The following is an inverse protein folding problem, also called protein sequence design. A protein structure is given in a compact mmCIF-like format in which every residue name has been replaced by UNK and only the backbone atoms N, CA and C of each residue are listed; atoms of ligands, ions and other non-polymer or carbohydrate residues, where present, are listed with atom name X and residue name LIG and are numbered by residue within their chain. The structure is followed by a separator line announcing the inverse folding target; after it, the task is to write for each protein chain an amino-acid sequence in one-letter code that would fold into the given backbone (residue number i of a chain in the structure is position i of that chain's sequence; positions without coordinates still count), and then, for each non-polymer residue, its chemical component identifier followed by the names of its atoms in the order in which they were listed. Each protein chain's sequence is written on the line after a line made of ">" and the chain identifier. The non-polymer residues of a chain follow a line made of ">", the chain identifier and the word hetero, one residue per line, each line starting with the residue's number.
data_IF_148198741088
#
_entry.id   IF_148198741088
#
_cell.length_a   1.000
_cell.length_b   1.000
_cell.length_c   1.000
_cell.angle_alpha   90.00
_cell.angle_beta   90.00
_cell.angle_gamma   90.00
#
_symmetry.space_group_name_H-M   'P 1'
#
loop_
_entity.id
_entity.type
_entity.pdbx_description
1 polymer ?
#
# COMPACT_ATOMS: atom_id res chain seq x y z
N UNK A 1 -26.13 -4.16 24.96
CA UNK A 1 -25.36 -3.61 26.30
C UNK A 1 -24.09 -3.44 26.24
N UNK A 2 -23.69 -2.12 26.48
CA UNK A 2 -21.93 -1.70 26.11
C UNK A 2 -21.73 -1.96 27.67
N UNK A 3 -20.10 -3.11 27.42
CA UNK A 3 -19.69 -3.45 28.41
C UNK A 3 -18.20 -2.65 28.50
N UNK A 4 -18.06 -1.15 28.90
CA UNK A 4 -16.48 -0.78 28.45
C UNK A 4 -15.16 -1.13 28.78
N UNK A 5 -15.73 -1.48 30.01
CA UNK A 5 -14.46 -2.05 30.66
C UNK A 5 -14.03 -3.69 29.91
N UNK A 6 -14.90 -4.18 29.65
CA UNK A 6 -14.12 -5.44 28.61
C UNK A 6 -14.04 -5.12 27.08
N UNK A 7 -13.92 -3.89 26.87
CA UNK A 7 -13.96 -3.48 25.31
C UNK A 7 -12.55 -2.84 24.93
N UNK A 8 -12.36 -2.04 26.37
CA UNK A 8 -10.76 -1.81 25.94
C UNK A 8 -10.16 -1.76 25.31
N UNK A 9 -9.34 -3.65 25.22
CA UNK A 9 -8.53 -3.95 24.56
C UNK A 9 -9.23 -3.87 23.09
N UNK A 10 -10.28 -4.42 22.82
CA UNK A 10 -10.71 -4.68 21.46
C UNK A 10 -10.59 -3.44 20.88
N UNK A 11 -11.15 -1.99 21.51
CA UNK A 11 -10.79 -0.82 20.74
C UNK A 11 -9.65 0.02 20.78
N UNK A 12 -8.20 -1.00 21.59
CA UNK A 12 -7.39 0.03 20.69
C UNK A 12 -7.01 -1.18 20.29
N UNK A 13 -6.91 -2.32 20.25
CA UNK A 13 -6.79 -3.33 18.95
C UNK A 13 -7.06 -2.50 17.41
N UNK A 14 -8.73 -1.94 17.72
CA UNK A 14 -9.23 -1.22 16.43
C UNK A 14 -8.12 0.07 16.07
N UNK A 15 -8.20 0.62 17.28
CA UNK A 15 -7.37 2.29 17.06
C UNK A 15 -6.33 1.75 15.99
N UNK A 16 -5.44 0.80 16.54
CA UNK A 16 -4.36 0.61 15.67
C UNK A 16 -4.04 0.31 14.21
N UNK A 17 -5.60 -0.65 14.10
CA UNK A 17 -5.67 -1.57 12.84
C UNK A 17 -6.17 0.32 12.53
N UNK A 18 -6.85 0.96 12.31
CA UNK A 18 -7.25 2.42 11.44
C UNK A 18 -6.57 2.69 11.55
N UNK A 19 -5.05 3.13 12.09
CA UNK A 19 -4.03 3.89 11.98
C UNK A 19 -3.05 3.73 10.86
N UNK A 20 -2.78 2.20 10.51
CA UNK A 20 -1.95 2.05 9.69
C UNK A 20 -1.69 1.95 8.32
N UNK A 21 -2.91 3.17 8.06
CA UNK A 21 -3.05 3.54 6.31
C UNK A 21 -1.70 4.38 7.15
N UNK A 22 -2.27 5.59 8.17
CA UNK A 22 -1.18 6.88 7.87
C UNK A 22 -0.19 6.74 8.23
N UNK A 23 0.41 5.50 9.26
CA UNK A 23 1.51 5.21 9.56
C UNK A 23 2.81 4.51 8.33
N UNK A 24 1.45 3.81 7.12
CA UNK A 24 2.48 3.27 6.40
C UNK A 24 2.71 4.25 5.21
N UNK A 25 1.89 5.22 4.93
CA UNK A 25 1.94 6.56 4.01
C UNK A 25 2.85 7.06 4.84
N UNK A 26 3.45 7.19 6.31
CA UNK A 26 4.44 8.09 6.52
C UNK A 26 5.70 7.47 6.30
N UNK A 27 5.99 6.19 6.61
CA UNK A 27 7.32 5.31 5.77
C UNK A 27 6.99 6.03 4.46
N UNK A 28 6.31 5.93 3.91
CA UNK A 28 6.94 5.95 2.24
C UNK A 28 7.08 7.55 1.74
N UNK A 29 6.79 8.31 2.51
CA UNK A 29 6.64 9.84 2.50
C UNK A 29 7.89 10.01 3.56
N UNK A 30 8.26 9.34 4.04
CA UNK A 30 9.50 9.84 5.50
C UNK A 30 10.73 9.42 4.06
N UNK A 31 10.74 8.51 2.96
CA UNK A 31 11.98 7.90 2.51
C UNK A 31 12.59 9.28 1.19
N UNK A 32 11.49 10.47 1.32
CA UNK A 32 11.76 11.13 0.33
C UNK A 32 11.70 11.42 -1.04
N UNK A 33 11.06 9.60 -1.49
CA UNK A 33 10.60 9.55 -2.89
C UNK A 33 9.30 9.73 -3.11
N UNK A 34 8.61 10.01 -2.11
CA UNK A 34 6.73 9.77 -2.55
C UNK A 34 6.48 11.62 -1.39
N UNK A 35 5.80 12.63 -2.05
CA UNK A 35 5.58 13.53 -1.64
C UNK A 35 4.23 14.27 -2.61
N UNK A 36 3.25 15.45 -2.14
CA UNK A 36 2.32 16.11 -2.40
C UNK A 36 2.64 16.24 -4.08
N UNK A 37 1.17 15.84 -4.79
CA UNK A 37 1.50 16.16 -6.12
C UNK A 37 1.73 14.44 -7.09
N UNK A 38 2.53 14.06 -6.11
CA UNK A 38 3.02 12.63 -6.45
C UNK A 38 1.50 11.65 -6.55
N UNK A 39 1.74 10.43 -7.41
CA UNK A 39 0.73 9.25 -7.32
C UNK A 39 1.43 7.91 -7.01
N UNK A 40 0.54 7.67 -6.04
CA UNK A 40 0.93 6.26 -5.19
C UNK A 40 -0.41 5.46 -5.72
N UNK A 41 0.30 4.30 -6.32
CA UNK A 41 -0.67 3.02 -6.81
C UNK A 41 -0.63 2.10 -5.59
N UNK A 42 -1.52 1.88 -5.22
CA UNK A 42 -2.31 0.70 -4.63
C UNK A 42 -2.53 -0.59 -4.85
N UNK A 43 -2.05 -1.50 -4.58
CA UNK A 43 -2.08 -2.67 -5.26
C UNK A 43 -3.26 -4.06 -3.77
N UNK A 44 -4.24 -3.77 -3.75
CA UNK A 44 -5.17 -4.91 -3.50
C UNK A 44 -6.27 -4.82 -2.59
N UNK A 45 -7.65 -4.50 -3.35
CA UNK A 45 -8.43 -3.69 -2.95
C UNK A 45 -9.56 -4.47 -1.85
N UNK A 46 -9.17 -5.66 -2.25
CA UNK A 46 -10.20 -6.93 -1.45
C UNK A 46 -9.82 -6.85 0.42
N UNK A 47 -10.78 -7.42 1.09
CA UNK A 47 -10.04 -7.44 2.52
C UNK A 47 -9.07 -8.41 2.76
N UNK A 48 -8.84 -9.31 1.95
CA UNK A 48 -7.83 -10.79 2.36
C UNK A 48 -7.56 -11.24 1.29
N UNK A 49 -6.31 -11.47 1.27
CA UNK A 49 -6.14 -12.83 -0.10
C UNK A 49 -6.91 -13.36 -1.29
N UNK A 50 -6.58 -13.57 -2.55
CA UNK A 50 -7.63 -14.04 -3.18
C UNK A 50 -9.22 -14.19 -2.92
N UNK A 51 -9.66 -13.33 -2.63
CA UNK A 51 -11.19 -12.66 -2.58
C UNK A 51 -11.64 -11.68 -3.71
N UNK A 52 -12.72 -11.74 -3.26
CA UNK A 52 -13.33 -10.42 -4.16
C UNK A 52 -14.25 -9.73 -3.19
N UNK A 53 -13.97 -9.26 -2.33
CA UNK A 53 -14.87 -8.44 -1.06
C UNK A 53 -13.69 -7.24 -1.03
N UNK A 54 -14.40 -6.36 -0.99
CA UNK A 54 -14.04 -4.84 -1.38
C UNK A 54 -13.92 -4.71 0.71
N UNK A 55 -14.62 -4.57 1.25
CA UNK A 55 -15.43 -4.70 2.60
C UNK A 55 -14.56 -4.35 3.18
N UNK A 56 -14.59 -3.48 4.43
CA UNK A 56 -13.49 -2.52 5.20
C UNK A 56 -12.00 -2.96 4.86
N UNK A 57 -11.67 -2.45 3.27
CA UNK A 57 -10.58 -2.91 2.89
C UNK A 57 -9.61 -1.59 3.39
N UNK A 58 -8.16 -2.34 3.72
CA UNK A 58 -6.99 -1.05 4.15
C UNK A 58 -6.68 -0.30 2.94
N UNK A 59 -6.99 -0.75 1.69
CA UNK A 59 -6.81 0.43 0.47
C UNK A 59 -8.01 1.47 0.63
N UNK A 60 -8.15 1.74 1.52
CA UNK A 60 -9.46 2.90 2.20
C UNK A 60 -8.76 3.56 2.71
N UNK A 61 -7.90 3.00 4.11
CA UNK A 61 -7.40 3.63 4.97
C UNK A 61 -6.45 4.42 4.24
N UNK A 62 -5.46 3.74 3.46
CA UNK A 62 -4.17 4.31 2.84
C UNK A 62 -4.98 5.50 2.01
N UNK A 63 -5.63 5.16 1.09
CA UNK A 63 -6.32 6.38 -0.10
C UNK A 63 -6.41 7.26 0.45
N UNK A 64 -7.31 6.97 1.97
CA UNK A 64 -7.47 8.76 2.63
C UNK A 64 -6.86 9.51 3.50
N UNK A 65 -5.84 8.80 3.92
CA UNK A 65 -4.45 9.00 3.97
C UNK A 65 -3.64 9.79 3.40
N UNK A 66 -3.14 9.39 2.10
CA UNK A 66 -2.79 9.79 0.79
C UNK A 66 -3.46 11.29 0.34
N UNK A 67 -5.02 11.31 0.22
CA UNK A 67 -5.70 12.65 -0.53
C UNK A 67 -5.36 13.42 1.19
N UNK A 68 -5.38 13.18 2.50
CA UNK A 68 -4.80 13.92 3.14
C UNK A 68 -3.67 14.99 3.41
N UNK A 69 -2.70 14.13 2.77
CA UNK A 69 -1.15 14.44 2.00
C UNK A 69 -1.21 15.06 0.59
N UNK A 70 -2.62 14.95 0.33
CA UNK A 70 -2.50 15.72 -1.32
C UNK A 70 -1.86 14.82 -2.38
N UNK A 71 -1.78 13.63 -2.21
CA UNK A 71 -0.77 12.42 -2.96
C UNK A 71 -2.47 12.02 -3.69
N UNK A 72 -1.97 11.71 -5.10
CA UNK A 72 -2.97 11.17 -6.03
C UNK A 72 -2.87 9.39 -5.82
N UNK A 73 -4.16 9.11 -5.76
CA UNK A 73 -4.06 7.40 -5.80
C UNK A 73 -4.53 6.88 -7.19
N UNK A 74 -4.22 5.89 -7.35
CA UNK A 74 -4.87 4.71 -8.04
C UNK A 74 -4.76 3.65 -7.61
N UNK A 75 -6.01 2.61 -7.47
CA UNK A 75 -6.05 1.24 -6.70
C UNK A 75 -6.20 0.40 -8.29
N UNK A 76 -5.74 -0.85 -7.79
CA UNK A 76 -5.53 -2.03 -8.71
C UNK A 76 -5.72 -2.92 -7.55
N UNK A 77 -7.07 -3.94 -8.18
CA UNK A 77 -7.19 -5.38 -7.78
C UNK A 77 -7.57 -6.39 -8.55
N UNK A 78 -6.88 -7.53 -8.19
CA UNK A 78 -7.37 -8.52 -9.75
C UNK A 78 -8.74 -9.88 -9.67
N UNK A 79 -9.07 -9.70 -8.45
CA UNK A 79 -10.10 -10.24 -8.00
C UNK A 79 -11.88 -9.26 -8.34
N UNK A 80 -10.94 -7.98 -7.15
CA UNK A 80 -12.40 -7.15 -6.70
C UNK A 80 -13.21 -6.51 -8.38
N UNK A 81 -14.50 -7.06 -8.71
CA UNK A 81 -14.65 -6.25 -10.07
C UNK A 81 -14.42 -4.75 -10.00
N UNK A 82 -14.04 -4.61 -11.03
CA UNK A 82 -13.85 -2.58 -11.55
C UNK A 82 -14.89 -2.06 -11.54
N UNK A 83 -14.91 -0.84 -10.73
CA UNK A 83 -15.79 0.04 -10.52
C UNK A 83 -15.38 0.81 -9.60
N UNK A 84 -16.54 1.24 -8.65
CA UNK A 84 -16.71 1.78 -7.30
C UNK A 84 -16.96 1.22 -6.31
N UNK A 85 -16.20 1.08 -5.83
CA UNK A 85 -17.23 0.19 -4.41
C UNK A 85 -16.47 1.13 -3.01
N UNK A 86 -17.68 1.12 -2.01
CA UNK A 86 -16.99 2.05 -1.05
C UNK A 86 -16.79 3.39 -1.13
N UNK A 87 -17.14 4.02 -2.70
CA UNK A 87 -16.05 5.68 -2.20
C UNK A 87 -14.51 5.02 -3.21
N UNK A 88 -13.71 3.79 -3.07
CA UNK A 88 -13.01 3.32 -3.82
C UNK A 88 -12.89 3.03 -5.37
N UNK A 89 -12.60 3.68 -6.13
CA UNK A 89 -12.61 3.34 -7.90
C UNK A 89 -10.88 2.16 -8.15
N UNK A 90 -11.89 0.97 -7.97
CA UNK A 90 -11.10 0.06 -8.49
C UNK A 90 -10.97 -0.18 -10.24
N UNK A 91 -9.50 -0.70 -10.21
CA UNK A 91 -9.67 -1.24 -12.08
C UNK A 91 -8.53 -2.67 -11.64
N UNK A 92 -9.20 -3.23 -12.85
CA UNK A 92 -8.58 -4.06 -12.97
C UNK A 92 -7.21 -4.45 -14.17
N UNK A 93 -7.03 -3.22 -14.75
CA UNK A 93 -5.42 -2.74 -15.45
C UNK A 93 -4.50 -2.44 -14.19
N UNK A 94 -3.63 -3.55 -14.11
CA UNK A 94 -2.82 -3.09 -13.32
C UNK A 94 -1.26 -2.10 -13.85
N UNK A 95 -1.20 -2.27 -15.54
CA UNK A 95 -0.32 -1.18 -16.14
C UNK A 95 -0.74 0.01 -15.89
N UNK A 96 -2.20 0.47 -16.34
CA UNK A 96 -2.69 1.51 -16.01
C UNK A 96 -2.95 2.06 -14.57
N UNK A 97 -3.04 1.20 -13.63
CA UNK A 97 -2.63 1.74 -12.20
C UNK A 97 -1.42 1.70 -11.98
N UNK A 98 -0.48 1.31 -12.23
CA UNK A 98 1.12 1.80 -12.25
C UNK A 98 1.44 3.10 -12.85
N UNK A 99 0.96 3.56 -14.08
CA UNK A 99 1.44 4.29 -15.34
C UNK A 99 0.92 5.96 -14.09
N UNK A 100 2.88 6.03 -14.75
CA UNK A 100 2.94 7.73 -14.01
C UNK A 100 2.89 7.72 -12.10
N UNK A 101 2.92 6.64 -11.56
CA UNK A 101 3.06 6.33 -9.67
C UNK A 101 5.12 6.58 -9.25
N UNK A 102 4.84 7.38 -8.59
CA UNK A 102 6.03 7.85 -7.95
C UNK A 102 6.48 6.65 -7.14
N UNK A 103 5.03 5.85 -6.31
CA UNK A 103 5.37 4.72 -5.47
C UNK A 103 4.14 3.66 -6.17
N UNK A 104 4.35 2.59 -5.67
CA UNK A 104 3.54 1.55 -5.46
C UNK A 104 3.39 1.14 -3.73
N UNK A 105 2.41 0.57 -3.48
CA UNK A 105 1.90 -0.28 -2.05
C UNK A 105 1.29 -1.26 -2.38
N UNK A 106 1.78 -2.42 -1.94
CA UNK A 106 0.93 -3.30 -1.67
C UNK A 106 0.62 -3.81 -0.59
N UNK A 107 -0.80 -3.90 -0.08
CA UNK A 107 -1.76 -4.07 0.87
C UNK A 107 -2.26 -5.44 1.17
N UNK A 108 -2.62 -6.05 -0.13
CA UNK A 108 -3.51 -7.86 0.00
C UNK A 108 -2.34 -8.22 -0.96
N UNK A 109 -2.02 -9.74 -0.17
CA UNK A 109 -1.03 -10.46 -1.29
C UNK A 109 -1.98 -11.53 -2.27
N UNK A 110 -2.65 -11.14 -3.45
CA UNK A 110 -3.39 -12.03 -3.88
C UNK A 110 -2.36 -12.46 -4.74
N UNK A 111 -2.44 -13.52 -5.29
CA UNK A 111 -1.43 -14.48 -5.54
C UNK A 111 -0.92 -14.35 -7.31
N UNK A 112 -1.50 -13.36 -8.22
CA UNK A 112 -1.28 -12.65 -9.29
C UNK A 112 0.24 -12.04 -8.82
N UNK A 113 0.13 -11.12 -7.92
CA UNK A 113 1.35 -10.01 -7.17
C UNK A 113 2.49 -11.15 -7.21
N UNK A 114 2.38 -11.97 -6.63
CA UNK A 114 3.67 -12.76 -6.59
C UNK A 114 4.44 -13.06 -8.07
N UNK A 115 3.87 -12.88 -9.01
CA UNK A 115 4.63 -12.74 -10.45
C UNK A 115 5.40 -11.69 -10.53
N UNK A 116 5.12 -10.73 -9.45
CA UNK A 116 5.16 -8.92 -10.20
C UNK A 116 6.98 -8.99 -10.22
N UNK A 117 7.73 -8.32 -11.51
CA UNK A 117 9.12 -8.44 -11.26
C UNK A 117 9.91 -7.17 -11.24
N UNK A 118 10.95 -7.10 -10.83
CA UNK A 118 11.28 -5.26 -10.63
C UNK A 118 11.21 -4.75 -12.31
N UNK A 119 11.35 -5.52 -12.99
CA UNK A 119 11.45 -4.81 -14.50
C UNK A 119 9.74 -4.45 -15.13
N UNK A 120 8.56 -4.92 -14.48
CA UNK A 120 7.30 -4.84 -14.86
C UNK A 120 7.31 -3.04 -14.24
N UNK A 121 7.31 -3.47 -13.24
CA UNK A 121 7.59 -1.81 -12.06
C UNK A 121 8.39 -0.75 -13.35
N UNK A 122 9.91 -1.17 -13.59
CA UNK A 122 10.29 -0.10 -13.92
C UNK A 122 9.64 0.59 -15.24
N UNK A 123 9.06 -0.70 -15.94
CA UNK A 123 8.65 0.28 -17.13
C UNK A 123 7.16 0.58 -17.33
N UNK A 124 6.01 0.55 -16.17
CA UNK A 124 5.18 1.55 -15.39
C UNK A 124 5.42 2.41 -14.72
N UNK A 125 6.12 2.40 -13.97
CA UNK A 125 6.29 3.38 -12.87
C UNK A 125 7.13 4.56 -12.97
N UNK A 126 7.41 6.06 -12.94
CA UNK A 126 7.96 6.83 -12.73
C UNK A 126 9.00 6.83 -11.97
N UNK A 127 8.86 6.41 -10.66
CA UNK A 127 9.68 6.50 -9.13
C UNK A 127 9.86 4.80 -9.29
N UNK A 128 11.11 4.88 -7.97
CA UNK A 128 11.03 3.44 -7.70
C UNK A 128 11.21 3.41 -6.27
N UNK A 129 9.57 3.50 -5.47
CA UNK A 129 9.94 3.11 -4.26
C UNK A 129 8.89 2.06 -4.35
N UNK A 130 8.46 0.79 -3.60
CA UNK A 130 7.76 0.05 -3.17
C UNK A 130 7.47 0.12 -1.95
N UNK A 131 6.19 0.19 -1.62
CA UNK A 131 5.45 -0.22 -0.20
C UNK A 131 5.51 -1.51 -0.03
N UNK A 132 5.45 -2.84 0.69
CA UNK A 132 4.67 -4.19 0.93
C UNK A 132 4.67 -4.56 2.33
N UNK A 133 3.39 -4.44 2.68
CA UNK A 133 3.02 -4.11 3.89
C UNK A 133 3.08 -6.30 4.41
N UNK A 134 2.84 -6.57 3.21
CA UNK A 134 2.54 -8.00 3.17
C UNK A 134 3.87 -9.21 3.56
N UNK A 135 4.80 -8.59 2.99
CA UNK A 135 6.41 -9.17 2.71
C UNK A 135 6.02 -10.49 1.37
N UNK A 136 5.35 -9.89 0.42
CA UNK A 136 4.32 -10.69 -0.80
C UNK A 136 5.75 -10.98 -1.76
N UNK A 137 6.52 -9.70 -1.95
CA UNK A 137 7.34 -9.46 -3.11
C UNK A 137 8.67 -9.54 -3.20
N UNK A 138 9.24 -10.05 -4.13
CA UNK A 138 10.50 -10.45 -4.17
C UNK A 138 11.26 -9.09 -3.68
N UNK A 139 11.86 -9.06 -2.46
CA UNK A 139 12.74 -7.55 -2.02
C UNK A 139 13.92 -7.49 -2.67
N UNK A 140 15.12 -9.02 -2.56
CA UNK A 140 15.95 -8.41 -2.99
C UNK A 140 15.88 -8.33 -4.42
N UNK A 141 15.12 -9.23 -5.46
CA UNK A 141 15.26 -8.55 -6.86
C UNK A 141 14.76 -7.01 -7.15
N UNK A 142 14.17 -6.27 -6.55
CA UNK A 142 13.84 -4.83 -6.51
C UNK A 142 14.99 -4.22 -6.18
N UNK A 143 15.29 -4.65 -4.84
CA UNK A 143 16.91 -3.39 -4.45
C UNK A 143 17.70 -3.81 -5.49
N UNK A 144 18.00 -5.23 -5.83
CA UNK A 144 19.13 -5.13 -7.06
C UNK A 144 19.15 -4.25 -8.13
N UNK A 145 17.27 -3.93 -8.27
CA UNK A 145 17.12 -2.80 -9.58
C UNK A 145 17.21 -2.04 -9.37
N UNK A 146 17.21 -1.17 -7.95
CA UNK A 146 16.95 0.01 -7.62
C UNK A 146 15.84 0.60 -6.94
N UNK A 147 14.83 -0.30 -6.46
CA UNK A 147 14.16 -0.06 -6.03
C UNK A 147 14.27 0.16 -4.46
N UNK A 148 13.79 1.78 -4.30
CA UNK A 148 13.90 1.30 -2.77
C UNK A 148 12.70 0.64 -1.93
N UNK A 149 12.58 -0.27 -0.72
CA UNK A 149 11.85 -0.61 -0.06
C UNK A 149 11.49 -1.21 0.83
N UNK A 150 10.15 -0.31 0.87
CA UNK A 150 9.81 0.15 2.74
C UNK A 150 9.05 -1.54 2.90
N UNK A 151 9.02 -1.90 3.99
CA UNK A 151 8.28 -3.07 4.74
C UNK A 151 7.77 -2.54 5.63
N UNK A 152 6.34 -2.68 5.64
CA UNK A 152 5.81 -2.72 7.56
C UNK A 152 6.25 -3.23 8.03
N UNK A 153 6.23 -2.70 9.32
CA UNK A 153 6.76 -3.02 10.91
C UNK A 153 8.30 -3.41 10.87
N UNK A 154 9.13 -3.18 9.76
CA UNK A 154 10.33 -3.58 9.62
C UNK A 154 11.30 -2.16 9.69
N UNK A 155 12.28 -2.01 10.79
CA UNK A 155 13.00 -0.85 10.84
C UNK A 155 13.52 -0.64 9.42
N UNK A 156 14.10 0.49 8.96
CA UNK A 156 14.47 1.02 7.96
C UNK A 156 16.42 1.13 8.30
N UNK A 157 17.07 -0.27 7.83
CA UNK A 157 18.59 -0.07 8.90
C UNK A 157 19.46 0.74 8.53
N UNK A 158 18.51 1.89 7.48
CA UNK A 158 19.48 3.02 6.50
C UNK A 158 19.77 4.46 7.43
N UNK A 159 19.22 4.54 8.43
CA UNK A 159 19.08 5.79 9.34
C UNK A 159 20.25 5.72 10.72
N UNK A 160 21.17 4.92 10.74
CA UNK A 160 22.35 5.32 11.72
C UNK A 160 23.87 4.97 11.02
N UNK A 161 24.02 6.24 10.36
CA UNK A 161 25.37 7.08 9.84
C UNK A 161 25.27 7.96 11.82
N UNK A 162 25.97 6.72 12.58
CA UNK A 162 26.59 7.63 13.64
C UNK A 162 27.49 8.57 13.00
N UNK A 163 27.27 9.57 13.08
CA UNK A 163 27.93 10.87 13.61
C UNK A 163 29.08 10.39 14.45
#
# INVERSE_FOLDING_TARGET
>A
QDYPEHTALLRQARKVNDTQGERFLGQLMGTGQLKAGDKLAILGAAYKADIDDPRESPAGLLAAAAERQKILTSIHDPLVREGTHHGLKVSNDLAACLKGAAAAALLVEHKPYRSLSSKFFAEHMTGRLIGDSRHWLNHAGLRRSGFRVVILGVADCHSHTLV
#
